data_IF_805524718710
#
_entry.id   IF_805524718710
#
_cell.length_a   1.000
_cell.length_b   1.000
_cell.length_c   1.000
_cell.angle_alpha   90.00
_cell.angle_beta   90.00
_cell.angle_gamma   90.00
#
_symmetry.space_group_name_H-M   'P 1'
#
loop_
_entity.id
_entity.type
_entity.pdbx_description
1 polymer ?
#
# COMPACT_ATOMS: atom_id res chain seq x y z
N UNK A 1 7.10 2.94 -13.41
CA UNK A 1 7.44 1.86 -13.95
C UNK A 1 7.28 1.35 -12.56
N UNK A 2 6.61 -0.64 -12.90
CA UNK A 2 6.32 -1.22 -11.46
C UNK A 2 6.80 -2.24 -11.76
N UNK A 3 6.47 -3.11 -11.01
CA UNK A 3 6.69 -4.77 -11.04
C UNK A 3 5.27 -5.34 -10.82
N UNK A 4 4.82 -6.49 -11.29
CA UNK A 4 3.54 -6.88 -11.70
C UNK A 4 3.45 -8.05 -10.86
N UNK A 5 2.90 -8.17 -9.88
CA UNK A 5 3.19 -9.40 -8.64
C UNK A 5 1.76 -10.14 -8.57
N UNK A 6 1.44 -11.19 -8.02
CA UNK A 6 0.09 -11.93 -7.47
C UNK A 6 0.28 -10.87 -6.50
N UNK A 7 -1.56 -11.03 -6.02
CA UNK A 7 -2.26 -10.15 -5.17
C UNK A 7 -1.66 -10.84 -3.18
N UNK A 8 -1.81 -12.22 -3.43
CA UNK A 8 -1.45 -12.71 -2.27
C UNK A 8 -0.53 -13.56 -2.71
N UNK A 9 0.56 -13.62 -1.62
CA UNK A 9 1.63 -14.98 -1.94
C UNK A 9 1.74 -15.49 -0.69
N UNK A 10 2.34 -16.52 -0.52
CA UNK A 10 2.51 -17.13 0.48
C UNK A 10 3.81 -18.27 0.77
N UNK A 11 4.93 -17.52 1.44
CA UNK A 11 6.30 -18.47 1.28
C UNK A 11 6.23 -19.79 2.37
N UNK A 12 6.17 -20.68 2.08
CA UNK A 12 5.93 -21.83 2.59
C UNK A 12 7.79 -22.83 2.48
N UNK A 13 7.67 -22.61 4.09
CA UNK A 13 9.87 -23.13 4.61
C UNK A 13 9.38 -24.04 4.96
N UNK A 14 10.31 -24.50 6.04
CA UNK A 14 10.68 -25.81 6.85
C UNK A 14 10.86 -25.72 8.44
N UNK A 15 10.16 -26.39 9.51
CA UNK A 15 10.54 -26.30 10.82
C UNK A 15 11.67 -27.12 11.09
N UNK A 16 11.78 -27.92 10.25
CA UNK A 16 12.98 -29.37 10.53
C UNK A 16 14.13 -29.49 9.59
N UNK A 17 15.01 -29.83 9.75
CA UNK A 17 16.14 -29.82 9.26
C UNK A 17 15.98 -31.56 8.49
N UNK A 18 16.76 -31.37 7.55
CA UNK A 18 16.95 -32.64 6.96
C UNK A 18 17.05 -32.78 5.23
N UNK A 19 17.41 -34.17 4.90
CA UNK A 19 17.61 -34.07 3.34
C UNK A 19 16.07 -34.18 2.33
N UNK A 20 16.52 -33.42 1.93
CA UNK A 20 14.75 -33.37 0.64
C UNK A 20 14.99 -34.78 -0.34
N UNK A 21 13.41 -35.67 0.41
CA UNK A 21 13.68 -37.15 -0.59
C UNK A 21 12.83 -36.98 -1.42
N UNK A 22 12.04 -36.14 -1.48
CA UNK A 22 10.91 -36.34 -2.95
C UNK A 22 10.48 -34.62 -2.97
N UNK A 23 10.57 -34.42 -4.08
CA UNK A 23 9.30 -33.30 -4.48
C UNK A 23 8.31 -33.25 -5.52
N UNK A 24 7.20 -32.88 -4.68
CA UNK A 24 5.55 -33.44 -5.61
C UNK A 24 5.09 -32.30 -6.56
N UNK A 25 5.67 -31.02 -6.09
CA UNK A 25 4.78 -30.08 -6.77
C UNK A 25 6.19 -29.46 -7.56
N UNK A 26 6.07 -28.88 -8.57
CA UNK A 26 6.80 -28.02 -9.53
C UNK A 26 6.10 -26.88 -9.91
N UNK A 27 7.17 -26.05 -10.72
CA UNK A 27 6.71 -24.54 -11.24
C UNK A 27 5.48 -24.64 -12.23
N UNK A 28 4.58 -23.61 -12.05
CA UNK A 28 3.17 -23.31 -12.81
C UNK A 28 2.18 -24.60 -12.08
N UNK A 29 2.28 -25.26 -11.50
CA UNK A 29 1.33 -26.52 -11.08
C UNK A 29 0.90 -25.79 -9.60
N UNK A 30 -0.45 -26.10 -10.41
CA UNK A 30 -1.58 -25.73 -8.87
C UNK A 30 -1.65 -26.63 -8.32
N UNK A 31 -1.76 -25.86 -6.66
CA UNK A 31 -1.75 -27.13 -5.85
C UNK A 31 -2.59 -26.52 -4.88
N UNK A 32 -3.50 -27.66 -4.10
CA UNK A 32 -4.61 -27.60 -3.43
C UNK A 32 -4.15 -27.10 -1.80
N UNK A 33 -4.64 -26.84 -0.91
CA UNK A 33 -5.03 -26.72 0.36
C UNK A 33 -4.50 -27.90 1.46
N UNK A 34 -3.41 -28.10 1.73
CA UNK A 34 -2.88 -29.19 2.39
C UNK A 34 -2.38 -30.38 1.60
N UNK A 35 -2.43 -30.33 0.70
CA UNK A 35 -1.53 -31.23 -0.41
C UNK A 35 -0.06 -30.85 -0.17
N UNK A 36 0.74 -32.13 -0.25
CA UNK A 36 1.64 -32.83 0.08
C UNK A 36 3.23 -32.06 -1.19
N UNK A 37 3.67 -31.15 -0.94
CA UNK A 37 4.59 -30.58 -2.20
C UNK A 37 5.93 -30.81 -1.92
N UNK A 38 6.35 -31.32 -0.87
CA UNK A 38 7.99 -31.82 -0.35
C UNK A 38 7.79 -32.97 0.52
N UNK A 39 8.81 -33.51 0.87
CA UNK A 39 9.18 -34.43 1.54
C UNK A 39 10.64 -34.69 2.23
N UNK A 40 10.73 -34.27 3.60
CA UNK A 40 12.33 -34.37 4.61
C UNK A 40 11.93 -35.98 4.83
N UNK A 41 13.46 -36.57 4.78
CA UNK A 41 13.58 -37.72 4.90
C UNK A 41 13.15 -38.04 6.24
N UNK A 42 12.28 -39.29 6.60
CA UNK A 42 11.55 -39.42 7.57
C UNK A 42 12.36 -40.28 8.70
N UNK A 43 13.59 -41.03 8.00
CA UNK A 43 13.95 -41.62 9.23
C UNK A 43 14.79 -41.19 10.27
N UNK A 44 15.47 -40.67 10.59
CA UNK A 44 15.62 -40.11 11.74
C UNK A 44 14.53 -39.63 13.11
N UNK A 45 13.51 -39.05 12.23
CA UNK A 45 12.43 -38.75 13.14
C UNK A 45 11.33 -40.03 13.42
N UNK A 46 11.38 -40.50 12.72
CA UNK A 46 10.62 -42.40 12.59
C UNK A 46 11.66 -42.97 13.78
N UNK A 47 12.47 -43.17 13.18
CA UNK A 47 13.57 -43.67 14.49
C UNK A 47 13.01 -43.23 16.26
N UNK A 48 13.52 -42.05 16.07
CA UNK A 48 13.35 -41.22 17.02
C UNK A 48 12.09 -41.34 18.07
N UNK A 49 10.88 -40.95 17.05
CA UNK A 49 9.32 -41.81 17.85
C UNK A 49 9.06 -43.18 18.30
N UNK A 50 10.44 -44.04 17.17
CA UNK A 50 10.11 -45.46 17.80
C UNK A 50 10.88 -45.29 19.15
N UNK A 51 12.18 -44.78 19.60
CA UNK A 51 12.71 -44.69 20.83
C UNK A 51 11.92 -44.08 21.76
N UNK A 52 11.29 -42.83 21.45
CA UNK A 52 10.26 -42.36 22.70
C UNK A 52 8.50 -43.04 23.13
N UNK A 53 8.04 -43.73 21.91
CA UNK A 53 7.23 -44.84 22.26
C UNK A 53 8.12 -46.10 23.28
N UNK A 54 8.80 -46.42 22.60
CA UNK A 54 9.79 -47.68 23.59
C UNK A 54 10.12 -47.38 25.17
N UNK A 55 10.34 -46.01 25.35
CA UNK A 55 10.67 -45.50 26.61
C UNK A 55 9.31 -45.11 27.66
N UNK A 56 7.81 -44.75 26.39
CA UNK A 56 6.48 -44.68 27.33
C UNK A 56 6.36 -46.09 27.33
N UNK A 57 6.20 -47.19 27.17
CA UNK A 57 6.45 -48.26 27.23
C UNK A 57 6.61 -48.94 28.41
N UNK A 58 7.80 -48.56 28.58
CA UNK A 58 8.51 -49.24 29.83
C UNK A 58 8.25 -48.01 31.06
N UNK A 59 8.06 -46.96 30.78
CA UNK A 59 7.20 -46.29 32.12
C UNK A 59 5.86 -46.59 32.20
N UNK A 60 5.11 -47.21 31.48
CA UNK A 60 3.60 -47.62 31.73
C UNK A 60 4.18 -49.18 32.42
N UNK A 61 4.75 -49.82 32.55
CA UNK A 61 4.94 -51.49 32.71
C UNK A 61 5.61 -50.87 34.30
N UNK A 62 6.40 -49.71 34.19
CA UNK A 62 6.59 -49.43 35.54
C UNK A 62 5.66 -48.38 36.72
N UNK A 63 4.86 -47.73 36.23
CA UNK A 63 3.51 -47.38 36.78
C UNK A 63 2.67 -48.65 37.12
N UNK A 64 2.21 -49.69 35.92
CA UNK A 64 1.72 -50.72 36.59
C UNK A 64 2.66 -52.04 37.75
N UNK A 65 3.79 -51.58 37.58
CA UNK A 65 4.39 -52.51 39.07
C UNK A 65 4.52 -51.72 40.13
N UNK A 66 4.69 -50.02 40.40
CA UNK A 66 4.06 -49.78 41.35
C UNK A 66 2.53 -49.54 41.68
N UNK A 67 1.19 -49.73 40.91
CA UNK A 67 0.07 -49.31 41.12
C UNK A 67 -0.30 -50.99 41.95
N UNK A 68 0.11 -52.23 41.61
CA UNK A 68 0.16 -53.03 42.52
C UNK A 68 0.56 -53.16 43.30
N UNK A 69 2.25 -52.75 43.54
CA UNK A 69 2.18 -52.79 45.06
C UNK A 69 1.58 -51.73 46.17
N UNK A 70 1.16 -51.04 45.02
CA UNK A 70 0.63 -49.88 46.36
C UNK A 70 -0.77 -50.33 46.68
N UNK A 71 -1.34 -51.14 45.52
CA UNK A 71 -2.88 -52.23 46.11
C UNK A 71 -2.44 -53.59 46.83
N UNK A 72 -0.82 -53.94 46.99
CA UNK A 72 -1.04 -55.03 47.82
C UNK A 72 -0.53 -54.14 49.02
N UNK A 73 -0.07 -53.17 49.32
CA UNK A 73 0.16 -52.06 50.78
C UNK A 73 -0.87 -51.71 51.19
N UNK A 74 -1.26 -51.12 50.73
CA UNK A 74 -3.11 -51.07 51.07
C UNK A 74 -3.80 -52.44 51.91
N UNK A 75 -3.60 -53.48 51.00
CA UNK A 75 -4.48 -54.91 51.41
C UNK A 75 -3.96 -54.83 52.63
N UNK A 76 -2.12 -55.27 52.77
CA UNK A 76 -1.37 -55.38 54.26
C UNK A 76 -1.83 -54.59 55.28
N UNK A 77 -2.25 -52.77 55.10
CA UNK A 77 -2.58 -52.31 55.96
C UNK A 77 -4.03 -52.46 56.66
N UNK A 78 -4.97 -52.44 55.47
CA UNK A 78 -6.83 -53.06 55.96
C UNK A 78 -6.19 -54.20 56.59
N UNK A 79 -6.07 -54.97 56.57
CA UNK A 79 -5.27 -56.28 57.27
C UNK A 79 -4.46 -56.03 58.43
N UNK A 80 -4.05 -55.13 58.73
CA UNK A 80 -3.58 -54.62 59.90
C UNK A 80 -3.87 -54.18 60.89
N UNK A 81 -4.98 -52.79 59.93
CA UNK A 81 -6.20 -52.39 61.08
C UNK A 81 -7.02 -53.44 61.98
N UNK A 82 -7.62 -54.19 60.94
CA UNK A 82 -8.44 -55.31 61.29
C UNK A 82 -7.75 -55.81 63.22
N UNK A 83 -6.70 -56.13 62.36
CA UNK A 83 -6.02 -57.30 63.76
C UNK A 83 -5.89 -56.26 65.02
N UNK A 84 -5.10 -54.84 65.16
CA UNK A 84 -5.06 -54.08 65.40
C UNK A 84 -6.72 -53.64 66.20
N UNK A 85 -7.52 -53.51 65.53
CA UNK A 85 -8.84 -53.30 66.48
C UNK A 85 -9.22 -54.10 67.37
N UNK A 86 -8.82 -55.54 67.14
CA UNK A 86 -9.22 -56.86 68.06
C UNK A 86 -7.69 -56.50 69.39
N UNK A 87 -6.70 -55.84 69.26
CA UNK A 87 -5.65 -55.83 70.21
C UNK A 87 -4.21 -57.16 69.85
N UNK A 88 -4.48 -57.36 68.84
CA UNK A 88 -3.86 -58.79 68.40
C UNK A 88 -2.13 -57.90 67.49
N UNK A 89 -2.18 -56.51 67.16
CA UNK A 89 -0.81 -56.42 66.74
C UNK A 89 -0.61 -54.99 67.71
N UNK A 90 0.52 -54.76 67.82
CA UNK A 90 1.45 -53.62 68.42
C UNK A 90 1.20 -52.62 67.39
N UNK A 91 0.93 -50.83 68.36
CA UNK A 91 0.59 -49.79 67.35
C UNK A 91 2.07 -49.55 66.19
N UNK A 92 3.03 -49.69 66.79
CA UNK A 92 4.25 -49.69 66.27
C UNK A 92 4.29 -50.40 64.77
N UNK A 93 3.62 -51.89 65.24
CA UNK A 93 3.59 -51.96 63.48
C UNK A 93 2.31 -52.33 62.83
N UNK A 94 1.56 -51.37 63.14
CA UNK A 94 0.65 -50.68 62.67
C UNK A 94 0.75 -49.34 61.55
N UNK A 95 1.66 -48.38 62.67
CA UNK A 95 2.19 -47.22 62.13
C UNK A 95 3.59 -47.41 60.63
N UNK A 96 3.87 -48.85 61.23
CA UNK A 96 5.05 -49.32 60.06
C UNK A 96 4.27 -49.64 59.00
N UNK A 97 2.80 -50.27 58.42
CA UNK A 97 2.37 -50.45 57.26
C UNK A 97 1.77 -49.10 56.94
N UNK A 98 1.35 -47.79 57.69
CA UNK A 98 0.92 -46.77 57.13
C UNK A 98 1.92 -46.22 56.22
N UNK A 99 2.75 -46.33 56.96
CA UNK A 99 3.81 -45.43 56.42
C UNK A 99 4.85 -46.14 54.65
N UNK A 100 4.58 -47.91 54.89
CA UNK A 100 5.03 -48.58 54.21
C UNK A 100 3.82 -48.23 52.86
N UNK A 101 2.93 -47.65 53.30
CA UNK A 101 1.40 -47.71 52.32
C UNK A 101 1.67 -46.27 51.81
N UNK A 102 2.16 -45.51 52.85
CA UNK A 102 2.02 -44.33 52.06
C UNK A 102 3.50 -43.73 51.15
N UNK A 103 4.73 -44.58 51.42
CA UNK A 103 5.96 -44.57 50.65
C UNK A 103 5.44 -45.53 49.05
N UNK A 104 4.36 -46.24 49.01
CA UNK A 104 4.29 -47.04 48.26
C UNK A 104 2.91 -45.98 47.17
N UNK A 105 2.46 -45.09 47.73
CA UNK A 105 1.65 -44.12 47.01
C UNK A 105 2.65 -43.02 46.15
N UNK A 106 3.36 -43.12 46.67
CA UNK A 106 4.31 -42.01 46.60
C UNK A 106 5.17 -41.88 45.65
N UNK A 107 5.40 -43.77 45.24
CA UNK A 107 6.05 -44.26 44.05
C UNK A 107 5.03 -44.57 43.12
N UNK A 108 3.90 -44.68 43.29
CA UNK A 108 2.93 -44.62 41.93
C UNK A 108 2.78 -43.60 41.70
N UNK A 109 2.77 -42.56 42.02
CA UNK A 109 2.35 -40.49 41.80
C UNK A 109 3.71 -40.51 41.02
N UNK A 110 5.29 -41.00 41.07
CA UNK A 110 6.10 -40.48 40.50
C UNK A 110 6.36 -40.98 39.40
N UNK A 111 5.84 -42.55 39.19
CA UNK A 111 5.73 -43.32 38.05
C UNK A 111 4.71 -42.70 36.92
N UNK A 112 3.28 -42.31 37.79
CA UNK A 112 2.46 -42.17 36.63
C UNK A 112 2.96 -40.53 36.27
N UNK A 113 3.76 -39.42 37.04
CA UNK A 113 4.30 -38.65 36.65
C UNK A 113 5.04 -38.85 35.42
N UNK A 114 6.12 -39.73 35.69
CA UNK A 114 7.41 -40.71 34.57
C UNK A 114 6.03 -40.96 33.39
N UNK A 115 5.57 -41.19 33.28
CA UNK A 115 3.95 -41.43 32.10
C UNK A 115 3.80 -40.67 31.44
N UNK A 116 3.26 -39.14 32.33
CA UNK A 116 3.41 -38.16 31.98
C UNK A 116 4.10 -37.35 30.84
N UNK A 117 5.06 -37.45 31.67
CA UNK A 117 6.51 -36.46 30.83
C UNK A 117 7.13 -37.33 29.55
N UNK A 118 6.77 -38.79 29.43
CA UNK A 118 6.92 -39.47 28.14
C UNK A 118 6.01 -39.68 27.39
N UNK A 119 4.66 -39.58 27.58
CA UNK A 119 3.86 -39.18 26.68
C UNK A 119 4.07 -37.77 25.82
N UNK A 120 4.30 -36.56 26.43
CA UNK A 120 4.22 -35.13 26.18
C UNK A 120 6.00 -35.54 25.09
N UNK A 121 6.82 -36.04 25.12
CA UNK A 121 7.68 -36.83 24.67
C UNK A 121 7.52 -37.45 23.52
N UNK A 122 6.57 -38.51 23.34
CA UNK A 122 6.19 -38.57 22.35
C UNK A 122 5.35 -38.07 21.12
N UNK A 123 4.63 -37.22 21.88
CA UNK A 123 3.70 -36.37 20.74
C UNK A 123 4.48 -35.17 20.27
N UNK A 124 5.73 -34.42 21.20
CA UNK A 124 6.71 -34.15 20.04
C UNK A 124 7.29 -34.32 19.32
N UNK A 125 8.04 -35.82 19.50
CA UNK A 125 8.12 -36.53 18.48
C UNK A 125 7.75 -37.04 16.91
N UNK A 126 6.15 -37.54 17.32
CA UNK A 126 5.02 -37.28 16.17
C UNK A 126 4.87 -35.63 15.00
N UNK A 127 5.16 -34.93 16.01
CA UNK A 127 5.08 -33.55 15.40
C UNK A 127 6.06 -33.30 15.11
N UNK A 128 6.93 -33.51 15.04
CA UNK A 128 8.26 -33.44 14.31
C UNK A 128 8.58 -34.43 13.17
N UNK A 129 8.15 -35.68 13.59
CA UNK A 129 7.64 -35.98 12.30
C UNK A 129 6.82 -35.77 11.12
N UNK A 130 5.97 -35.26 11.59
CA UNK A 130 4.67 -34.38 10.92
C UNK A 130 5.14 -33.15 9.92
N UNK A 131 6.01 -32.92 10.22
CA UNK A 131 6.89 -31.39 9.88
C UNK A 131 7.84 -31.68 8.74
N UNK A 132 8.14 -33.06 8.45
CA UNK A 132 8.54 -33.69 7.65
C UNK A 132 7.69 -34.00 6.30
N UNK A 133 6.66 -33.83 6.30
CA UNK A 133 5.82 -33.73 5.60
C UNK A 133 5.58 -31.81 5.03
N UNK A 134 6.31 -31.70 4.01
CA UNK A 134 5.81 -30.44 3.61
C UNK A 134 4.57 -30.05 2.81
N UNK A 135 3.59 -29.54 3.43
CA UNK A 135 2.17 -29.09 2.43
C UNK A 135 1.91 -27.46 2.12
N UNK A 136 1.29 -27.44 1.55
CA UNK A 136 0.60 -26.50 0.61
C UNK A 136 -0.22 -25.67 1.70
N UNK A 137 -0.05 -24.41 2.59
CA UNK A 137 -1.32 -23.76 3.19
C UNK A 137 -2.48 -23.25 2.87
N UNK A 138 -2.15 -22.94 1.11
CA UNK A 138 -3.33 -22.52 0.77
C UNK A 138 -3.56 -23.53 -0.82
N UNK A 139 -4.52 -22.86 -1.58
CA UNK A 139 -5.07 -23.02 -2.57
C UNK A 139 -4.02 -22.23 -3.39
N UNK A 140 -3.29 -22.51 -4.85
CA UNK A 140 -2.68 -21.48 -5.73
C UNK A 140 -1.97 -22.20 -6.63
N UNK A 141 -1.17 -21.36 -7.37
CA UNK A 141 0.05 -21.46 -8.34
C UNK A 141 1.40 -21.72 -7.36
N UNK A 142 2.17 -22.79 -7.67
CA UNK A 142 3.64 -22.58 -7.37
C UNK A 142 4.29 -21.57 -8.53
N UNK A 143 4.61 -20.54 -7.53
CA UNK A 143 5.56 -19.41 -9.07
C UNK A 143 6.95 -19.70 -8.66
N UNK A 144 7.87 -20.14 -7.28
CA UNK A 144 9.02 -20.28 -7.05
C UNK A 144 8.79 -21.72 -6.76
N UNK A 145 10.32 -22.89 -6.86
CA UNK A 145 10.50 -24.30 -6.11
C UNK A 145 12.10 -23.74 -6.20
N UNK A 146 12.64 -23.69 -4.82
CA UNK A 146 13.58 -22.90 -4.09
C UNK A 146 14.66 -24.48 -4.08
N UNK A 147 14.26 -25.34 -4.06
CA UNK A 147 14.57 -26.49 -3.34
C UNK A 147 14.58 -27.77 -4.67
N UNK A 148 15.63 -28.87 -4.89
CA UNK A 148 15.63 -29.66 -5.13
C UNK A 148 15.85 -31.28 -4.56
N UNK A 149 15.44 -32.42 -5.10
CA UNK A 149 15.65 -33.70 -4.17
C UNK A 149 16.83 -33.62 -3.96
N UNK A 150 17.31 -34.38 -2.77
CA UNK A 150 18.64 -34.87 -2.45
C UNK A 150 19.05 -33.48 -2.12
N UNK A 151 18.73 -32.38 -1.69
CA UNK A 151 19.30 -31.08 -1.49
C UNK A 151 19.42 -31.42 0.55
N UNK A 152 19.83 -30.78 1.07
CA UNK A 152 20.19 -31.01 3.05
C UNK A 152 19.66 -29.24 3.13
N UNK A 153 18.29 -29.03 4.04
CA UNK A 153 17.95 -27.94 4.53
C UNK A 153 18.06 -28.07 6.16
N UNK A 154 18.33 -26.53 6.90
CA UNK A 154 18.70 -26.26 8.12
C UNK A 154 17.44 -25.17 8.26
N UNK A 155 17.24 -25.79 9.21
CA UNK A 155 15.85 -25.00 9.79
C UNK A 155 16.28 -24.27 10.98
N UNK A 156 17.79 -24.32 11.87
CA UNK A 156 17.79 -23.91 12.93
C UNK A 156 18.46 -22.14 12.84
N UNK A 157 18.82 -21.84 12.26
CA UNK A 157 18.93 -20.36 12.14
C UNK A 157 18.16 -19.38 11.49
N UNK A 158 17.49 -20.05 10.14
CA UNK A 158 16.41 -19.05 9.72
C UNK A 158 15.84 -20.22 9.47
N UNK A 159 14.08 -20.01 8.91
CA UNK A 159 13.55 -20.58 8.12
C UNK A 159 14.07 -20.64 6.60
N UNK A 160 14.67 -21.71 5.91
CA UNK A 160 14.31 -21.51 4.60
C UNK A 160 13.24 -21.38 4.01
N UNK A 161 12.63 -20.57 2.89
CA UNK A 161 11.71 -20.50 1.62
C UNK A 161 12.08 -21.31 1.12
N UNK A 162 11.26 -22.42 0.72
CA UNK A 162 11.04 -23.36 0.03
C UNK A 162 10.65 -23.80 -1.95
N UNK A 163 9.03 -22.78 -1.19
CA UNK A 163 8.21 -22.93 -2.25
C UNK A 163 7.69 -20.89 -2.11
N UNK A 164 7.26 -20.56 -3.18
CA UNK A 164 6.43 -19.52 -3.00
C UNK A 164 4.87 -19.53 -4.01
N UNK A 165 3.84 -19.46 -3.12
CA UNK A 165 2.56 -20.27 -3.84
C UNK A 165 1.81 -18.68 -3.99
N UNK A 166 1.40 -18.50 -5.01
CA UNK A 166 -0.01 -17.27 -5.75
C UNK A 166 -1.06 -18.00 -5.43
N UNK A 167 -1.78 -17.51 -4.10
CA UNK A 167 -3.11 -17.78 -4.35
C UNK A 167 -4.15 -17.70 -5.45
N UNK A 168 -4.34 -16.29 -6.06
CA UNK A 168 -5.05 -16.07 -7.14
C UNK A 168 -4.20 -15.34 -8.27
N UNK A 169 -4.38 -15.88 -9.47
CA UNK A 169 -3.45 -14.89 -10.54
C UNK A 169 -4.54 -13.92 -11.17
N UNK A 170 -5.86 -14.72 -10.91
CA UNK A 170 -7.05 -13.06 -11.66
C UNK A 170 -7.06 -11.93 -11.06
N UNK A 171 -6.19 -11.84 -10.17
CA UNK A 171 -6.08 -10.53 -9.12
C UNK A 171 -4.73 -10.43 -9.00
N UNK A 172 -4.09 -9.28 -9.72
CA UNK A 172 -2.95 -9.18 -9.25
C UNK A 172 -2.77 -7.46 -8.92
N UNK A 173 -1.50 -6.99 -8.43
CA UNK A 173 -1.18 -6.00 -8.55
C UNK A 173 -0.01 -5.36 -8.80
N UNK A 174 0.13 -4.38 -9.10
CA UNK A 174 1.17 -3.37 -9.28
C UNK A 174 1.81 -2.53 -8.81
N UNK A 175 3.16 -2.80 -8.45
CA UNK A 175 3.60 -1.71 -7.30
C UNK A 175 4.72 -0.91 -8.10
N UNK A 176 4.07 0.64 -8.25
CA UNK A 176 4.55 1.32 -8.91
C UNK A 176 5.87 2.43 -7.76
N UNK A 177 6.53 2.43 -8.34
CA UNK A 177 7.61 3.73 -7.83
C UNK A 177 7.62 5.19 -8.25
N UNK A 178 6.95 5.69 -7.51
CA UNK A 178 6.54 7.10 -7.71
C UNK A 178 7.14 7.91 -6.48
N UNK A 179 7.83 9.26 -7.65
CA UNK A 179 8.69 10.23 -7.11
C UNK A 179 7.86 10.83 -6.12
N UNK A 180 8.63 11.83 -5.08
CA UNK A 180 8.32 12.56 -3.89
C UNK A 180 7.64 13.97 -4.45
N UNK A 181 7.83 14.58 -5.64
CA UNK A 181 6.85 15.71 -6.62
C UNK A 181 5.66 15.22 -6.75
N UNK A 182 5.13 14.01 -7.43
CA UNK A 182 4.11 13.32 -7.95
C UNK A 182 3.30 12.77 -6.90
N UNK A 183 3.58 12.38 -5.71
CA UNK A 183 2.71 11.60 -4.95
C UNK A 183 1.73 12.61 -4.34
N UNK A 184 1.69 13.60 -4.15
CA UNK A 184 0.65 14.38 -3.58
C UNK A 184 -0.58 14.88 -4.80
N UNK A 185 -0.21 14.46 -5.80
CA UNK A 185 -1.71 14.32 -6.90
C UNK A 185 -2.46 12.81 -7.19
N UNK A 186 -1.43 12.11 -6.65
CA UNK A 186 -2.27 10.83 -6.50
C UNK A 186 -3.21 10.28 -5.65
N UNK A 187 -4.37 9.96 -5.89
CA UNK A 187 -5.01 9.27 -4.98
C UNK A 187 -6.10 8.58 -4.74
N UNK A 188 -6.74 7.52 -4.09
CA UNK A 188 -7.02 6.12 -4.10
C UNK A 188 -8.27 6.27 -5.31
N UNK A 189 -8.61 5.19 -5.92
CA UNK A 189 -9.47 5.44 -7.32
C UNK A 189 -8.92 5.82 -8.45
N UNK A 190 -7.97 6.63 -8.42
CA UNK A 190 -7.33 6.84 -9.94
C UNK A 190 -7.39 6.29 -11.08
N UNK A 191 -7.56 6.37 -12.48
CA UNK A 191 -7.41 5.12 -13.43
C UNK A 191 -5.94 4.83 -13.48
N UNK A 192 -5.29 3.28 -13.57
CA UNK A 192 -4.59 3.13 -14.29
C UNK A 192 -3.85 2.77 -15.56
N UNK A 193 -3.10 3.45 -16.53
CA UNK A 193 -3.28 2.69 -17.74
C UNK A 193 -1.56 2.00 -17.49
N UNK A 194 -1.40 0.79 -18.01
CA UNK A 194 -0.58 0.42 -18.49
C UNK A 194 0.12 -0.79 -19.86
N UNK A 195 1.12 -0.91 -20.22
CA UNK A 195 1.30 -1.52 -21.11
C UNK A 195 2.56 -2.33 -20.69
N UNK A 196 2.94 -3.72 -21.37
CA UNK A 196 3.72 -4.13 -20.74
C UNK A 196 4.48 -5.13 -22.33
N UNK A 197 6.05 -4.84 -21.98
CA UNK A 197 6.76 -5.43 -23.34
C UNK A 197 6.38 -6.99 -24.20
N UNK A 198 5.51 -7.84 -23.36
CA UNK A 198 4.86 -8.80 -23.75
C UNK A 198 3.99 -8.72 -24.87
N UNK A 199 3.42 -7.42 -24.48
CA UNK A 199 2.05 -7.39 -25.14
C UNK A 199 1.88 -5.69 -26.22
N UNK A 200 3.12 -5.37 -26.48
CA UNK A 200 2.58 -3.76 -26.94
C UNK A 200 1.95 -3.41 -27.49
N UNK A 201 0.82 -3.99 -28.37
CA UNK A 201 -0.13 -3.30 -29.07
C UNK A 201 -1.26 -3.61 -28.03
N UNK A 202 -1.33 -3.77 -26.72
CA UNK A 202 -2.76 -3.90 -25.56
C UNK A 202 -2.04 -3.38 -24.47
N UNK A 203 -3.38 -2.48 -24.45
CA UNK A 203 -3.36 -1.62 -23.61
C UNK A 203 -4.22 -2.35 -22.43
N UNK A 204 -3.69 -2.03 -20.72
CA UNK A 204 -4.26 -2.95 -19.28
C UNK A 204 -4.86 -1.74 -18.85
N UNK A 205 -5.96 -2.21 -18.23
CA UNK A 205 -6.10 -1.10 -17.11
C UNK A 205 -6.23 -1.60 -15.68
N UNK A 206 -6.16 -0.73 -14.48
CA UNK A 206 -5.98 -1.10 -12.97
C UNK A 206 -6.31 0.23 -12.40
N UNK A 207 -6.68 0.50 -10.80
CA UNK A 207 -6.93 1.18 -10.21
C UNK A 207 -6.50 1.54 -9.03
N UNK A 208 -5.39 2.69 -8.74
CA UNK A 208 -4.57 3.03 -7.20
C UNK A 208 -5.90 2.23 -6.78
N UNK A 209 -5.52 1.62 -5.60
CA UNK A 209 -6.31 1.10 -4.06
C UNK A 209 -5.53 1.84 -2.96
N UNK A 210 -4.12 2.06 -2.91
CA UNK A 210 -3.11 2.31 -1.85
C UNK A 210 -1.62 3.19 -2.14
N UNK A 211 -1.64 3.96 -1.36
CA UNK A 211 -0.61 4.97 -1.22
C UNK A 211 0.50 4.30 -0.15
N UNK A 212 1.52 4.09 -0.10
CA UNK A 212 2.14 3.40 0.88
C UNK A 212 2.83 5.14 1.43
N UNK A 213 3.10 5.17 2.68
CA UNK A 213 3.21 6.35 3.56
C UNK A 213 4.84 5.64 3.24
N UNK A 214 4.90 5.03 3.84
CA UNK A 214 6.41 4.67 4.15
C UNK A 214 7.59 4.26 2.53
N UNK A 215 8.29 5.89 2.56
CA UNK A 215 9.14 5.78 1.26
C UNK A 215 10.33 5.01 1.21
N UNK A 216 10.34 4.48 -0.49
CA UNK A 216 11.51 3.67 -0.42
C UNK A 216 12.87 4.56 -0.23
N UNK A 217 13.79 4.61 0.37
CA UNK A 217 14.88 5.86 0.42
C UNK A 217 15.92 4.96 0.01
N UNK A 218 16.87 5.53 -1.17
CA UNK A 218 17.52 4.96 -1.93
C UNK A 218 18.72 6.25 -2.23
N UNK A 219 19.81 5.63 -1.43
CA UNK A 219 20.79 7.71 -1.29
C UNK A 219 19.65 8.69 -1.12
N UNK A 220 19.92 9.61 -2.24
CA UNK A 220 19.11 11.10 -1.91
C UNK A 220 17.90 10.98 -2.27
N UNK A 221 17.36 9.68 -3.10
CA UNK A 221 15.66 9.64 -4.00
C UNK A 221 14.81 8.93 -3.38
N UNK A 222 13.68 9.51 -2.41
CA UNK A 222 12.92 9.24 -1.74
C UNK A 222 11.48 8.53 -2.89
N UNK A 223 11.68 7.40 -3.06
CA UNK A 223 10.23 7.28 -4.02
C UNK A 223 9.07 6.36 -2.90
N UNK A 224 7.76 6.79 -3.46
CA UNK A 224 6.58 6.36 -2.72
C UNK A 224 5.92 5.29 -3.26
N UNK A 225 6.12 4.01 -2.64
CA UNK A 225 4.90 2.72 -3.35
C UNK A 225 3.81 2.99 -3.42
N UNK A 226 3.53 2.88 -4.86
CA UNK A 226 1.62 3.29 -4.77
C UNK A 226 0.71 1.69 -5.75
N UNK A 227 0.08 1.34 -5.02
CA UNK A 227 -0.46 -0.24 -5.39
C UNK A 227 -1.60 0.33 -5.90
N UNK A 228 -1.64 -0.66 -7.34
CA UNK A 228 -2.44 -0.48 -8.55
C UNK A 228 -2.76 -2.03 -8.36
N UNK A 229 -4.25 -2.14 -8.34
CA UNK A 229 -4.97 -3.73 -8.40
C UNK A 229 -5.81 -3.74 -9.93
N UNK A 230 -5.35 -4.79 -10.11
CA UNK A 230 -5.04 -4.87 -11.69
C UNK A 230 -6.00 -6.63 -12.32
N UNK A 231 -6.88 -6.88 -12.71
CA UNK A 231 -7.61 -7.74 -12.97
C UNK A 231 -7.14 -8.57 -13.84
N UNK A 232 -6.96 -10.17 -14.39
CA UNK A 232 -6.22 -10.77 -15.50
C UNK A 232 -6.82 -12.35 -15.47
N UNK A 233 -8.33 -11.90 -15.96
CA UNK A 233 -9.20 -12.89 -15.97
C UNK A 233 -8.92 -13.54 -17.39
N UNK A 234 -7.84 -13.72 -18.02
CA UNK A 234 -8.01 -14.02 -19.11
C UNK A 234 -6.19 -14.55 -19.40
N UNK A 235 -5.20 -14.52 -17.91
CA UNK A 235 -4.18 -14.86 -17.90
C UNK A 235 -3.15 -14.58 -18.52
N UNK A 236 -3.09 -13.28 -19.22
CA UNK A 236 -2.00 -12.62 -19.93
C UNK A 236 -1.06 -12.31 -19.50
N UNK A 237 -1.21 -11.26 -18.10
CA UNK A 237 -0.67 -10.98 -17.17
C UNK A 237 0.03 -12.29 -16.17
N UNK A 238 1.45 -12.51 -15.98
CA UNK A 238 2.45 -12.50 -15.16
C UNK A 238 2.94 -12.47 -14.26
N UNK A 239 2.89 -12.79 -13.21
CA UNK A 239 3.70 -12.16 -11.97
C UNK A 239 5.15 -11.91 -12.27
N UNK A 240 6.08 -10.97 -12.04
CA UNK A 240 7.31 -10.75 -12.23
C UNK A 240 7.88 -9.84 -13.35
N UNK A 241 6.56 -9.51 -14.07
CA UNK A 241 6.33 -8.62 -15.39
C UNK A 241 6.82 -7.28 -14.88
N UNK A 242 7.16 -6.54 -16.42
CA UNK A 242 7.51 -5.19 -15.67
C UNK A 242 6.51 -4.26 -16.24
N UNK A 243 5.91 -3.55 -15.82
CA UNK A 243 4.94 -2.85 -16.38
C UNK A 243 5.14 -0.83 -16.08
N UNK A 244 5.01 -0.62 -17.93
CA UNK A 244 4.39 1.03 -17.59
C UNK A 244 3.32 1.78 -17.22
N UNK A 245 3.38 2.33 -16.17
CA UNK A 245 1.99 2.64 -15.85
C UNK A 245 1.70 4.14 -16.02
N UNK A 246 1.21 4.40 -16.58
CA UNK A 246 0.41 6.10 -16.49
C UNK A 246 -0.70 6.35 -15.95
N UNK A 247 -0.99 6.67 -14.64
CA UNK A 247 -1.68 7.11 -13.67
C UNK A 247 -2.71 8.78 -14.16
N UNK A 248 -3.48 8.57 -14.37
CA UNK A 248 -4.63 9.57 -14.93
C UNK A 248 -5.04 10.67 -13.52
N UNK A 249 -3.99 11.47 -13.51
CA UNK A 249 -4.16 12.39 -12.07
C UNK A 249 -6.00 12.95 -12.33
N UNK A 250 -5.65 14.13 -13.47
CA UNK A 250 -6.53 14.36 -13.74
C UNK A 250 -7.00 14.55 -15.07
N UNK A 251 -8.73 14.56 -15.51
CA UNK A 251 -8.80 14.58 -17.01
C UNK A 251 -9.38 15.89 -17.32
N UNK A 252 -9.36 16.03 -18.52
CA UNK A 252 -9.54 17.71 -18.95
C UNK A 252 -10.49 17.57 -20.41
N UNK A 253 -11.49 17.93 -20.89
CA UNK A 253 -12.54 17.37 -22.08
C UNK A 253 -12.64 18.81 -22.44
N UNK A 254 -12.36 19.38 -23.84
CA UNK A 254 -12.79 20.53 -24.66
C UNK A 254 -12.28 21.24 -24.53
N UNK A 255 -10.61 21.17 -24.32
CA UNK A 255 -9.43 22.19 -23.78
C UNK A 255 -8.56 22.32 -25.22
N UNK A 256 -8.37 23.90 -25.37
CA UNK A 256 -7.03 24.42 -26.25
C UNK A 256 -5.88 24.27 -25.44
N UNK A 257 -5.10 23.16 -26.32
CA UNK A 257 -4.20 22.85 -26.06
C UNK A 257 -2.95 22.97 -27.49
N UNK A 258 -1.77 23.55 -26.64
CA UNK A 258 -0.52 23.69 -27.61
C UNK A 258 0.59 22.79 -27.27
N UNK A 259 1.17 22.33 -28.30
CA UNK A 259 2.73 21.23 -28.14
C UNK A 259 3.73 22.03 -26.87
N UNK A 260 3.91 21.39 -25.92
CA UNK A 260 5.04 22.06 -25.24
C UNK A 260 6.39 22.51 -25.68
N UNK A 261 6.49 21.69 -27.01
CA UNK A 261 7.59 22.22 -27.81
C UNK A 261 7.71 24.12 -28.34
N UNK A 262 6.06 24.21 -28.55
CA UNK A 262 6.08 25.75 -28.51
C UNK A 262 6.28 26.92 -27.64
N UNK A 263 6.45 26.73 -26.43
CA UNK A 263 6.53 27.37 -25.35
C UNK A 263 7.95 27.83 -25.48
N UNK A 264 8.24 29.24 -25.41
CA UNK A 264 9.01 29.80 -25.46
C UNK A 264 9.41 29.99 -23.30
N UNK A 265 10.60 29.31 -22.84
CA UNK A 265 10.75 29.52 -21.49
C UNK A 265 11.28 31.22 -21.72
N UNK A 266 10.36 31.67 -21.01
CA UNK A 266 10.09 33.47 -20.21
C UNK A 266 10.95 33.12 -19.32
N UNK A 267 11.74 34.47 -19.02
CA UNK A 267 12.49 34.64 -17.71
C UNK A 267 11.57 35.25 -15.96
N UNK A 268 10.62 34.70 -16.99
CA UNK A 268 9.40 35.43 -15.48
C UNK A 268 8.27 34.19 -15.49
N UNK A 269 8.87 33.35 -16.01
CA UNK A 269 7.78 31.83 -16.69
C UNK A 269 7.02 31.47 -14.96
N UNK A 270 7.46 32.07 -14.05
CA UNK A 270 7.50 31.41 -12.35
C UNK A 270 6.14 32.53 -11.86
N UNK A 271 5.80 33.37 -12.84
CA UNK A 271 5.51 34.76 -12.63
C UNK A 271 3.46 34.61 -12.34
N UNK A 272 3.21 34.76 -10.93
CA UNK A 272 1.55 34.25 -10.54
C UNK A 272 0.79 34.79 -11.45
N UNK A 273 -0.26 34.95 -12.11
CA UNK A 273 -0.86 35.66 -13.13
C UNK A 273 -1.54 36.70 -12.66
N UNK A 274 -2.07 37.99 -13.28
CA UNK A 274 -2.71 39.26 -12.16
C UNK A 274 -4.12 39.16 -12.70
N UNK A 275 -4.88 39.87 -11.28
CA UNK A 275 -6.00 39.49 -11.51
C UNK A 275 -7.01 39.87 -12.50
N UNK A 276 -6.35 40.62 -13.41
CA UNK A 276 -6.47 41.14 -14.72
C UNK A 276 -6.83 39.91 -15.58
N UNK A 277 -5.73 39.27 -16.02
CA UNK A 277 -5.20 38.22 -16.92
C UNK A 277 -6.64 36.99 -16.54
N UNK A 278 -6.82 36.86 -15.47
CA UNK A 278 -7.69 36.24 -14.98
C UNK A 278 -9.02 36.28 -15.41
N UNK A 279 -9.58 38.08 -15.08
CA UNK A 279 -10.91 38.00 -15.71
C UNK A 279 -11.42 37.86 -16.94
N UNK A 280 -9.55 38.29 -18.02
CA UNK A 280 -10.08 37.93 -19.29
C UNK A 280 -9.91 36.70 -19.98
N UNK A 281 -9.39 35.68 -19.17
CA UNK A 281 -9.86 34.14 -19.06
C UNK A 281 -10.71 33.62 -18.88
N UNK A 282 -11.37 34.19 -17.37
CA UNK A 282 -12.70 33.80 -17.26
C UNK A 282 -13.63 34.34 -18.35
N UNK A 283 -13.57 35.67 -18.98
CA UNK A 283 -14.34 35.95 -20.52
C UNK A 283 -14.17 35.03 -21.37
N UNK A 284 -12.46 34.34 -21.81
CA UNK A 284 -12.46 33.83 -22.61
C UNK A 284 -13.60 32.64 -22.86
N UNK A 285 -12.88 31.71 -21.62
CA UNK A 285 -13.65 30.61 -21.19
C UNK A 285 -14.98 30.17 -21.10
N UNK A 286 -15.57 31.08 -20.79
CA UNK A 286 -16.89 31.04 -19.63
C UNK A 286 -18.43 31.78 -20.76
N UNK A 287 -17.52 32.41 -22.39
CA UNK A 287 -18.33 32.92 -23.31
C UNK A 287 -18.80 31.73 -23.77
N UNK A 288 -18.28 30.68 -23.73
CA UNK A 288 -18.69 29.49 -25.00
C UNK A 288 -19.65 28.16 -23.59
N UNK A 289 -19.52 28.83 -22.69
CA UNK A 289 -20.62 28.04 -21.98
C UNK A 289 -21.84 28.59 -22.15
N UNK A 290 -22.81 27.87 -22.30
CA UNK A 290 -24.52 27.81 -22.92
C UNK A 290 -25.28 29.08 -21.30
N UNK A 291 -24.78 30.21 -21.51
CA UNK A 291 -25.03 30.71 -20.51
C UNK A 291 -26.95 31.91 -20.69
N UNK A 292 -27.56 31.69 -20.16
CA UNK A 292 -28.59 33.00 -20.06
C UNK A 292 -28.18 34.40 -20.20
N UNK A 293 -28.78 35.12 -20.88
CA UNK A 293 -28.90 36.52 -20.92
C UNK A 293 -28.78 36.99 -19.33
N UNK A 294 -29.35 36.87 -18.56
CA UNK A 294 -29.24 37.42 -17.09
C UNK A 294 -28.20 36.48 -16.55
N UNK A 295 -27.65 35.54 -16.74
CA UNK A 295 -26.24 34.71 -15.95
C UNK A 295 -25.07 35.56 -16.67
N UNK A 296 -25.04 36.06 -18.54
CA UNK A 296 -24.09 36.78 -18.94
C UNK A 296 -23.96 37.98 -17.90
N UNK A 297 -24.78 38.93 -17.57
CA UNK A 297 -25.08 40.20 -17.43
C UNK A 297 -24.59 40.25 -15.66
N UNK A 298 -24.94 38.98 -15.61
CA UNK A 298 -24.23 38.96 -13.33
C UNK A 298 -22.89 38.14 -13.58
N UNK A 299 -22.11 38.27 -14.56
CA UNK A 299 -21.01 37.82 -14.44
C UNK A 299 -20.21 38.32 -15.36
N UNK A 300 -20.83 39.50 -15.67
CA UNK A 300 -20.08 40.94 -16.51
C UNK A 300 -20.09 41.81 -15.59
N UNK A 301 -20.99 42.26 -14.27
CA UNK A 301 -20.84 43.21 -13.11
C UNK A 301 -20.25 42.40 -12.32
N UNK A 302 -20.06 41.32 -11.86
CA UNK A 302 -18.85 40.77 -11.45
C UNK A 302 -17.28 40.92 -11.62
N UNK A 303 -17.40 41.01 -13.11
CA UNK A 303 -16.04 40.88 -13.48
C UNK A 303 -15.11 42.57 -13.64
N UNK A 304 -16.72 43.87 -13.66
CA UNK A 304 -16.35 44.99 -13.33
C UNK A 304 -15.93 45.34 -11.75
N UNK A 305 -16.20 45.40 -11.18
CA UNK A 305 -16.23 45.30 -9.58
C UNK A 305 -14.40 45.00 -9.61
N UNK A 306 -13.97 45.71 -8.85
CA UNK A 306 -12.72 45.63 -8.01
C UNK A 306 -13.01 44.86 -7.04
N UNK A 307 -11.55 43.90 -7.33
CA UNK A 307 -11.77 43.11 -5.42
C UNK A 307 -12.00 43.94 -4.20
N UNK A 308 -13.10 43.69 -3.52
CA UNK A 308 -13.09 44.20 -2.16
C UNK A 308 -11.13 44.56 -1.24
N UNK A 309 -11.40 45.62 -0.95
CA UNK A 309 -9.91 46.41 -0.42
C UNK A 309 -10.30 45.42 0.89
N UNK A 310 -11.47 45.24 1.52
CA UNK A 310 -11.76 44.98 3.12
C UNK A 310 -10.77 44.01 3.39
N UNK A 311 -10.08 42.81 2.65
CA UNK A 311 -10.13 41.70 2.71
C UNK A 311 -7.98 41.99 3.44
N UNK A 312 -7.89 43.15 3.13
CA UNK A 312 -6.00 43.97 3.23
C UNK A 312 -5.71 44.26 4.47
N UNK A 313 -6.54 44.71 5.09
CA UNK A 313 -6.76 45.55 6.82
C UNK A 313 -7.24 44.20 7.97
N UNK A 314 -7.57 43.16 7.74
CA UNK A 314 -7.94 42.41 8.89
C UNK A 314 -6.90 41.01 9.08
N UNK A 315 -5.56 41.56 8.27
CA UNK A 315 -4.34 40.00 8.28
C UNK A 315 -3.21 40.91 8.58
N UNK A 316 -2.74 42.10 7.73
CA UNK A 316 -1.97 42.25 8.10
C UNK A 316 -2.05 43.31 9.08
N UNK A 317 -0.61 43.20 10.10
CA UNK A 317 -0.60 43.60 11.71
C UNK A 317 -0.34 45.16 11.33
N UNK A 318 -1.29 46.11 12.37
CA UNK A 318 -1.27 47.12 11.77
C UNK A 318 -0.15 48.27 11.88
N UNK A 319 0.98 47.71 12.31
CA UNK A 319 2.80 48.31 12.50
C UNK A 319 3.11 48.72 11.01
N UNK A 320 2.71 46.89 10.28
CA UNK A 320 3.48 47.35 8.43
C UNK A 320 2.00 48.11 7.62
N UNK A 321 0.77 48.12 8.04
CA UNK A 321 0.26 48.90 7.29
C UNK A 321 0.57 50.80 7.40
N UNK A 322 0.74 50.88 8.39
CA UNK A 322 1.08 52.09 9.26
C UNK A 322 2.56 52.58 8.55
N UNK A 323 3.52 51.27 8.30
CA UNK A 323 4.98 51.58 7.68
C UNK A 323 5.01 52.07 6.33
N UNK A 324 3.98 51.14 5.77
CA UNK A 324 4.71 50.95 4.66
C UNK A 324 3.34 52.03 3.70
N UNK A 325 2.60 52.21 4.48
CA UNK A 325 1.19 52.40 3.90
C UNK A 325 0.14 51.77 3.05
N UNK A 326 -1.27 52.07 3.00
CA UNK A 326 -2.38 51.49 2.92
C UNK A 326 -1.93 50.81 1.43
N UNK A 327 -1.54 51.47 0.56
CA UNK A 327 -1.08 51.27 -1.21
C UNK A 327 0.03 49.83 -1.35
N UNK A 328 0.50 49.95 -0.22
CA UNK A 328 2.12 48.82 -0.45
C UNK A 328 1.57 47.96 0.68
N UNK A 329 1.07 47.82 2.05
CA UNK A 329 0.49 46.65 2.57
C UNK A 329 -0.46 45.82 1.77
N UNK A 330 -1.37 46.87 0.49
CA UNK A 330 -2.41 45.46 0.20
C UNK A 330 -1.43 44.60 -0.72
N UNK A 331 -0.12 44.31 -0.99
CA UNK A 331 0.77 43.73 -1.52
C UNK A 331 1.67 42.85 -0.66
N UNK A 332 1.51 42.95 0.80
CA UNK A 332 1.90 42.03 1.44
C UNK A 332 0.66 40.46 1.84
N UNK A 333 1.44 39.81 1.49
CA UNK A 333 0.95 38.00 1.76
C UNK A 333 1.46 38.13 3.24
N UNK A 334 0.33 37.71 3.52
CA UNK A 334 0.77 36.93 5.19
C UNK A 334 1.04 35.60 5.10
N UNK A 335 1.96 35.09 5.22
CA UNK A 335 2.01 33.71 5.21
C UNK A 335 1.64 32.84 6.26
N UNK A 336 0.47 32.32 6.61
CA UNK A 336 -0.07 31.27 7.55
C UNK A 336 1.00 30.27 8.25
N UNK A 337 1.29 29.95 9.49
CA UNK A 337 2.29 29.38 9.86
C UNK A 337 2.45 27.89 9.36
N UNK A 338 1.39 27.32 8.64
CA UNK A 338 1.58 25.77 8.38
C UNK A 338 2.29 25.23 7.14
N UNK A 339 2.51 26.25 6.08
CA UNK A 339 3.03 25.79 4.93
C UNK A 339 4.32 25.42 4.59
N UNK A 340 4.89 26.76 4.87
CA UNK A 340 6.39 26.90 4.66
C UNK A 340 6.69 27.97 3.31
N UNK A 341 5.47 27.41 2.27
CA UNK A 341 6.06 27.56 1.14
C UNK A 341 4.90 28.88 0.70
N UNK A 342 5.90 30.22 0.19
CA UNK A 342 5.09 31.36 -0.07
C UNK A 342 3.93 31.34 -1.20
N UNK A 343 4.31 30.46 -1.95
CA UNK A 343 4.00 30.49 -3.56
C UNK A 343 2.37 29.94 -3.34
N UNK A 344 2.41 28.79 -2.61
CA UNK A 344 0.83 27.92 -2.62
C UNK A 344 0.53 29.17 -1.29
N UNK A 345 0.52 29.85 -0.51
CA UNK A 345 -0.12 30.67 0.39
C UNK A 345 -1.10 31.43 -0.40
N UNK A 346 -0.34 32.11 -1.52
CA UNK A 346 -0.81 33.46 -2.62
C UNK A 346 -1.91 32.16 -3.12
N UNK A 347 -1.40 31.02 -3.73
CA UNK A 347 -2.79 30.88 -4.50
C UNK A 347 -3.83 30.53 -3.16
N UNK A 348 -3.74 30.05 -2.52
CA UNK A 348 -4.97 29.91 -1.67
C UNK A 348 -5.69 30.91 -0.89
N UNK A 349 -5.14 32.16 -1.03
CA UNK A 349 -5.71 33.29 -0.35
C UNK A 349 -6.15 34.09 -1.95
N UNK A 350 -5.84 33.85 -2.84
CA UNK A 350 -6.30 34.09 -4.33
C UNK A 350 -7.66 33.11 -4.38
N UNK A 351 -7.47 31.67 -4.27
CA UNK A 351 -8.63 30.69 -4.58
C UNK A 351 -9.86 31.34 -3.66
N UNK A 352 -9.43 32.17 -2.03
CA UNK A 352 -10.51 32.75 -1.44
C UNK A 352 -11.54 33.72 -2.06
N UNK A 353 -10.49 34.35 -2.11
CA UNK A 353 -10.68 35.76 -3.05
C UNK A 353 -11.95 36.11 -4.04
N UNK A 354 -11.80 34.72 -5.11
CA UNK A 354 -12.17 34.75 -6.58
C UNK A 354 -13.50 33.92 -6.04
N UNK A 355 -13.31 32.84 -5.05
CA UNK A 355 -14.72 32.11 -4.76
C UNK A 355 -15.72 32.91 -3.80
N UNK A 356 -14.95 33.90 -2.68
CA UNK A 356 -15.82 35.21 -2.48
C UNK A 356 -16.34 36.18 -3.50
N UNK A 357 -15.96 36.58 -3.97
CA UNK A 357 -15.95 38.00 -5.71
C UNK A 357 -17.20 37.05 -6.63
N UNK A 358 -17.24 35.91 -6.41
CA UNK A 358 -17.98 35.21 -7.64
C UNK A 358 -18.83 34.52 -7.39
N UNK A 359 -19.23 34.40 -5.86
CA UNK A 359 -20.01 33.82 -4.48
C UNK A 359 -21.68 33.96 -5.52
N UNK A 360 -22.06 35.63 -5.84
CA UNK A 360 -23.25 35.92 -6.15
C UNK A 360 -23.72 34.99 -7.37
N UNK A 361 -23.07 35.42 -8.39
CA UNK A 361 -22.43 34.91 -9.45
C UNK A 361 -22.73 33.36 -10.07
N UNK A 362 -21.87 32.27 -9.10
CA UNK A 362 -21.63 31.18 -8.67
C UNK A 362 -23.34 30.60 -8.32
N UNK A 363 -23.92 30.95 -7.36
CA UNK A 363 -25.83 31.26 -7.03
C UNK A 363 -26.62 30.76 -8.15
N UNK A 364 -26.23 31.67 -9.68
CA UNK A 364 -27.12 31.78 -10.18
C UNK A 364 -26.75 30.63 -11.39
N UNK A 365 -25.66 29.52 -10.90
CA UNK A 365 -25.78 28.60 -11.90
C UNK A 365 -26.28 27.38 -11.65
N UNK A 366 -26.32 26.66 -12.83
CA UNK A 366 -27.23 25.15 -12.16
C UNK A 366 -25.80 23.79 -11.84
N UNK A 367 -26.47 22.96 -11.24
CA UNK A 367 -25.11 21.88 -10.66
C UNK A 367 -23.72 21.48 -11.48
N UNK A 368 -24.47 20.97 -13.38
CA UNK A 368 -23.86 20.93 -14.28
C UNK A 368 -22.75 22.37 -14.45
N UNK A 369 -23.11 23.31 -14.47
CA UNK A 369 -22.56 24.53 -14.83
C UNK A 369 -21.50 25.19 -13.74
N UNK A 370 -21.98 25.14 -12.39
CA UNK A 370 -21.33 24.84 -10.85
C UNK A 370 -20.04 23.99 -11.06
N UNK A 371 -19.93 22.80 -11.73
CA UNK A 371 -18.90 21.98 -11.63
C UNK A 371 -18.35 22.22 -12.72
N UNK A 372 -18.07 22.57 -13.80
CA UNK A 372 -17.46 23.72 -14.97
C UNK A 372 -16.72 25.07 -14.42
N UNK A 373 -17.87 25.97 -13.33
CA UNK A 373 -17.10 26.78 -13.22
C UNK A 373 -15.82 26.99 -11.80
N UNK A 374 -16.63 25.98 -10.90
CA UNK A 374 -15.45 25.50 -10.21
C UNK A 374 -14.08 24.68 -10.75
N UNK A 375 -13.99 24.07 -11.45
CA UNK A 375 -12.77 23.76 -12.20
C UNK A 375 -12.34 24.50 -12.60
N UNK A 376 -12.91 25.59 -13.69
CA UNK A 376 -12.04 26.83 -14.15
C UNK A 376 -11.48 27.69 -13.33
N UNK A 377 -12.07 27.96 -11.91
CA UNK A 377 -11.52 28.91 -11.15
C UNK A 377 -10.51 27.66 -10.36
N UNK A 378 -10.22 26.46 -10.06
CA UNK A 378 -9.38 26.19 -9.55
C UNK A 378 -8.06 25.84 -10.76
N UNK A 379 -8.27 25.87 -12.10
CA UNK A 379 -7.51 25.78 -12.90
C UNK A 379 -6.63 27.23 -12.87
N UNK A 380 -7.62 27.89 -12.79
CA UNK A 380 -7.23 29.23 -13.21
C UNK A 380 -6.25 29.69 -11.99
N UNK A 381 -6.60 29.58 -10.86
CA UNK A 381 -5.51 29.78 -9.74
C UNK A 381 -4.28 29.03 -9.95
N UNK A 382 -4.54 27.85 -10.19
CA UNK A 382 -3.10 27.11 -10.52
C UNK A 382 -2.34 27.46 -12.21
N UNK A 383 -2.76 28.62 -12.54
CA UNK A 383 -2.04 28.84 -13.73
C UNK A 383 -1.12 30.07 -13.89
N UNK A 384 -0.43 29.56 -14.88
CA UNK A 384 0.59 30.48 -15.18
C UNK A 384 1.24 30.88 -16.46
N UNK A 385 2.07 32.04 -16.47
CA UNK A 385 2.67 32.94 -18.17
C UNK A 385 3.33 31.94 -18.15
N UNK A 386 3.22 31.64 -19.84
CA UNK A 386 3.96 31.33 -20.52
C UNK A 386 4.07 32.18 -21.58
N UNK A 387 5.15 32.41 -22.97
CA UNK A 387 5.51 32.78 -24.16
C UNK A 387 4.99 31.92 -25.14
N UNK A 388 4.17 32.10 -26.45
CA UNK A 388 4.55 31.87 -27.62
C UNK A 388 4.85 32.47 -29.01
N UNK A 389 5.12 32.33 -29.67
CA UNK A 389 5.68 33.17 -30.81
C UNK A 389 4.50 32.98 -32.52
N UNK A 390 3.69 34.03 -32.54
CA UNK A 390 2.19 34.06 -33.43
C UNK A 390 2.63 34.89 -33.99
N UNK A 391 2.83 34.49 -35.23
CA UNK A 391 2.59 35.17 -36.75
C UNK A 391 1.45 35.93 -36.73
N UNK A 392 1.96 37.59 -36.62
CA UNK A 392 0.80 38.67 -37.00
C UNK A 392 1.04 39.41 -38.22
N UNK A 393 0.05 39.01 -39.61
CA UNK A 393 1.16 39.16 -40.71
C UNK A 393 2.23 38.90 -41.44
N UNK A 394 3.66 39.50 -41.37
CA UNK A 394 4.28 40.06 -41.97
C UNK A 394 5.60 39.24 -40.67
N UNK A 395 4.91 39.41 -39.47
CA UNK A 395 5.68 39.85 -38.48
C UNK A 395 5.59 38.57 -37.59
N UNK A 396 7.04 38.27 -36.45
CA UNK A 396 6.66 37.33 -35.70
C UNK A 396 6.25 37.94 -34.54
N UNK A 397 5.70 37.77 -33.22
CA UNK A 397 5.67 38.54 -32.34
C UNK A 397 5.29 37.49 -31.08
N UNK A 398 6.41 37.58 -29.98
CA UNK A 398 6.50 37.21 -28.26
C UNK A 398 4.86 37.22 -27.84
N UNK A 399 4.00 36.61 -27.86
CA UNK A 399 2.92 36.67 -27.19
C UNK A 399 2.28 36.00 -25.33
N UNK A 400 2.16 36.70 -24.27
CA UNK A 400 2.11 35.99 -23.47
C UNK A 400 0.72 35.43 -23.63
N UNK A 401 0.56 34.35 -22.51
CA UNK A 401 -0.22 33.25 -22.58
C UNK A 401 -0.80 32.31 -21.38
N UNK A 402 -1.86 32.37 -21.11
CA UNK A 402 -1.86 31.83 -19.82
C UNK A 402 -1.91 30.15 -20.02
N UNK A 403 -1.32 29.66 -19.16
CA UNK A 403 -1.24 28.18 -19.14
C UNK A 403 -1.78 27.38 -17.90
N UNK A 404 -1.77 26.28 -18.11
CA UNK A 404 -2.22 24.92 -17.30
C UNK A 404 -1.75 23.95 -17.46
N UNK A 405 -2.83 22.87 -17.14
CA UNK A 405 -2.53 21.79 -17.55
C UNK A 405 -1.23 20.95 -18.49
N UNK A 406 -0.35 20.03 -17.80
CA UNK A 406 0.44 19.98 -19.24
C UNK A 406 0.74 18.43 -19.00
N UNK A 407 0.59 17.67 -19.86
CA UNK A 407 0.62 15.80 -20.20
C UNK A 407 2.25 15.35 -21.07
N UNK A 408 2.98 16.17 -20.67
CA UNK A 408 4.50 16.02 -21.23
C UNK A 408 4.15 16.29 -22.22
N UNK A 409 3.49 16.10 -23.43
CA UNK A 409 3.30 16.54 -25.01
C UNK A 409 2.63 17.84 -25.45
N UNK A 410 1.64 18.20 -23.94
CA UNK A 410 0.96 19.38 -24.37
C UNK A 410 0.63 20.09 -23.40
N UNK A 411 0.41 21.38 -23.47
CA UNK A 411 0.06 22.20 -22.67
C UNK A 411 -1.45 22.96 -22.72
N UNK A 412 -2.27 22.75 -21.14
CA UNK A 412 -3.63 23.45 -22.17
C UNK A 412 -3.71 25.11 -21.50
N UNK A 413 -4.13 26.04 -22.53
CA UNK A 413 -4.17 27.20 -22.76
C UNK A 413 -5.55 27.85 -22.08
N UNK A 414 -5.32 28.63 -21.16
CA UNK A 414 -6.79 29.12 -20.70
C UNK A 414 -6.83 30.83 -21.42
N UNK A 415 -5.99 31.20 -21.83
CA UNK A 415 -6.01 32.57 -22.92
C UNK A 415 -4.80 33.05 -23.20
N UNK A 416 -5.34 33.92 -24.48
CA UNK A 416 -4.14 34.67 -25.30
C UNK A 416 -3.80 34.14 -26.30
N UNK A 417 -4.33 33.17 -26.73
CA UNK A 417 -4.52 32.00 -28.46
C UNK A 417 -6.13 32.04 -28.42
N UNK A 418 -6.12 32.07 -29.71
CA UNK A 418 -7.52 31.71 -31.06
C UNK A 418 -6.62 30.11 -31.22
N UNK A 419 -7.59 29.80 -31.74
CA UNK A 419 -7.48 28.80 -32.40
C UNK A 419 -7.56 28.53 -34.04
N UNK A 420 -7.26 30.11 -34.18
CA UNK A 420 -6.99 30.19 -36.25
C UNK A 420 -5.31 31.51 -35.32
N UNK A 421 -4.88 31.29 -34.46
CA UNK A 421 -3.85 32.04 -34.54
C UNK A 421 -2.74 30.75 -35.27
N UNK A 422 -1.84 31.19 -36.08
CA UNK A 422 -0.05 30.53 -36.64
C UNK A 422 0.74 30.95 -35.73
N UNK A 423 0.96 29.84 -34.82
CA UNK A 423 2.32 29.48 -34.13
C UNK A 423 3.53 29.48 -34.82
N UNK A 424 4.31 29.47 -34.58
CA UNK A 424 5.84 29.36 -35.12
C UNK A 424 6.84 28.82 -34.02
N UNK A 425 7.36 27.71 -34.44
CA UNK A 425 8.37 27.13 -33.53
C UNK A 425 9.47 27.77 -33.79
N UNK A 426 10.33 27.79 -32.19
CA UNK A 426 11.95 28.74 -32.37
C UNK A 426 12.64 27.88 -33.50
N UNK A 427 13.08 27.47 -34.08
CA UNK A 427 14.04 26.88 -34.71
C UNK A 427 15.59 27.37 -34.14
N UNK A 428 15.38 26.93 -33.09
CA UNK A 428 17.27 27.04 -32.19
C UNK A 428 18.23 26.30 -33.30
N UNK A 429 18.60 27.47 -34.06
CA UNK A 429 19.96 26.52 -35.49
C UNK A 429 19.29 26.04 -36.49
N UNK A 430 19.17 26.57 -37.52
CA UNK A 430 19.46 26.41 -39.21
C UNK A 430 20.25 27.40 -40.03
N UNK A 431 21.62 27.56 -39.46
CA UNK A 431 22.74 28.10 -40.62
C UNK A 431 22.68 26.90 -41.53
#
# INVERSE_FOLDING_TARGET
MGRISAKSTVAVGTQVSGEISEVSADFNQSVSKGEIIAKINPARYQAQLQSAVASLSGAQSSLERSSERASQSLRDLQRARKLADQQLVAKADLEKEQETQRIAELDMRAAQSSVQSLQAAVQSARYDLDQTIIRSPVHGVVLERLVESGQTVASSFETPTLFRIAEDLSKLKIELAVDEADIGKIIEGNPVYFSVDAYPNRKFEGVVVQRRIAPNIQGNNANFPVVVEVTNPEGFLIPGMLADATISVAERINVLKIPSEYLVPSAGGNEIPTFGAIQDAIKENFSTVGLTKRQQKSLETELVMKLPEQGIKSRVPSELVNFFGAAAASRIVVIDDESGDPVAAIRRDRKQRLGEKFFAFRSTLNSSQQLVWDQLLSDLVESRYASVLVKNGDKVIKRSILIGMNDDVSTQVFSGLATQDLIVLQINNFQ
#
